data_IF_603939333948
#
_entry.id   IF_603939333948
#
_cell.length_a   1.000
_cell.length_b   1.000
_cell.length_c   1.000
_cell.angle_alpha   90.00
_cell.angle_beta   90.00
_cell.angle_gamma   90.00
#
_symmetry.space_group_name_H-M   'P 1'
#
loop_
_entity.id
_entity.type
_entity.pdbx_description
1 polymer ?
#
# COMPACT_ATOMS: atom_id res chain seq x y z
N UNK A 1 -31.26 -21.03 18.39
CA UNK A 1 -29.62 -20.75 18.19
C UNK A 1 -28.75 -20.88 19.25
N UNK A 2 -27.54 -21.92 19.23
CA UNK A 2 -26.61 -22.25 19.96
C UNK A 2 -25.40 -21.24 20.30
N UNK A 3 -25.42 -20.77 21.61
CA UNK A 3 -23.97 -20.02 21.67
C UNK A 3 -23.14 -20.74 22.25
N UNK A 4 -21.47 -20.70 21.85
CA UNK A 4 -20.39 -21.03 22.98
C UNK A 4 -20.27 -19.55 23.68
N UNK A 5 -19.99 -20.29 24.47
CA UNK A 5 -18.97 -18.79 25.83
C UNK A 5 -17.96 -20.11 26.19
N UNK A 6 -16.48 -18.88 26.08
CA UNK A 6 -15.33 -19.52 26.41
C UNK A 6 -14.61 -18.16 27.32
N UNK A 7 -13.98 -18.22 28.00
CA UNK A 7 -13.09 -17.40 28.60
C UNK A 7 -11.43 -17.49 27.98
N UNK A 8 -11.21 -17.99 27.44
CA UNK A 8 -10.28 -18.49 26.52
C UNK A 8 -10.35 -19.32 25.00
N UNK A 9 -9.61 -18.91 23.83
CA UNK A 9 -9.32 -19.78 22.58
C UNK A 9 -7.89 -20.24 22.45
N UNK A 10 -7.56 -21.03 22.90
CA UNK A 10 -5.97 -21.37 22.52
C UNK A 10 -5.87 -22.40 21.03
N UNK A 11 -4.68 -21.84 20.47
CA UNK A 11 -4.58 -23.13 19.23
C UNK A 11 -4.13 -24.66 19.58
N UNK A 12 -4.79 -25.18 18.88
CA UNK A 12 -4.32 -26.70 19.15
C UNK A 12 -2.89 -26.80 18.51
N UNK A 13 -2.42 -26.08 17.49
CA UNK A 13 -1.42 -26.69 16.57
C UNK A 13 -0.50 -24.77 17.18
N UNK A 14 0.72 -25.07 17.75
CA UNK A 14 1.50 -23.82 17.93
C UNK A 14 1.77 -22.89 16.14
N UNK A 15 1.74 -21.90 16.02
CA UNK A 15 1.58 -20.89 15.02
C UNK A 15 0.48 -20.89 13.76
N UNK A 16 -0.43 -21.39 13.95
CA UNK A 16 -1.48 -21.20 13.07
C UNK A 16 -2.54 -20.60 13.10
N UNK A 17 -2.40 -20.03 14.47
CA UNK A 17 -3.87 -19.07 14.94
C UNK A 17 -5.15 -19.89 15.08
N UNK A 18 -6.06 -19.25 15.86
CA UNK A 18 -7.13 -19.25 15.39
C UNK A 18 -7.98 -18.63 14.70
N UNK A 19 -8.43 -18.93 13.27
CA UNK A 19 -9.00 -18.63 11.98
C UNK A 19 -10.35 -18.73 12.24
N UNK A 20 -10.88 -17.35 12.31
CA UNK A 20 -12.15 -16.73 12.55
C UNK A 20 -12.52 -16.01 11.26
N UNK A 21 -13.52 -16.43 10.18
CA UNK A 21 -13.46 -15.23 9.02
C UNK A 21 -13.77 -14.34 9.58
N UNK A 22 -12.91 -13.84 8.43
CA UNK A 22 -13.34 -11.97 8.72
C UNK A 22 -12.20 -11.25 9.78
N UNK A 23 -11.14 -11.90 10.97
CA UNK A 23 -10.59 -11.73 11.82
C UNK A 23 -9.20 -10.94 10.90
N UNK A 24 -8.43 -10.37 11.33
CA UNK A 24 -6.95 -9.82 11.20
C UNK A 24 -6.55 -10.93 11.69
N UNK A 25 -5.32 -11.75 10.72
CA UNK A 25 -4.22 -12.98 10.98
C UNK A 25 -3.08 -11.93 11.64
N UNK A 26 -2.45 -11.17 10.33
CA UNK A 26 -1.29 -10.43 10.60
C UNK A 26 -1.35 -8.90 10.53
N UNK A 27 -0.72 -8.11 10.78
CA UNK A 27 -0.24 -6.50 10.12
C UNK A 27 1.38 -6.57 9.72
N UNK A 28 1.67 -5.87 8.58
CA UNK A 28 2.55 -5.58 8.44
C UNK A 28 2.78 -4.36 8.30
N UNK A 29 3.65 -3.31 8.35
CA UNK A 29 3.72 -2.10 7.96
C UNK A 29 5.32 -1.75 7.45
N UNK A 30 5.71 -1.27 5.98
CA UNK A 30 6.60 -1.21 5.29
C UNK A 30 6.67 0.58 4.94
N UNK A 31 7.21 1.37 5.07
CA UNK A 31 7.44 2.84 5.72
C UNK A 31 8.83 3.16 4.48
N UNK A 32 8.72 4.45 4.06
CA UNK A 32 9.85 5.12 3.22
C UNK A 32 10.15 6.68 3.76
N UNK A 33 11.32 7.02 3.50
CA UNK A 33 11.82 8.42 3.73
C UNK A 33 12.04 9.09 2.43
N UNK A 34 12.88 8.15 1.42
CA UNK A 34 13.04 8.42 0.25
C UNK A 34 11.97 9.50 -0.19
N UNK A 35 13.24 10.66 -0.71
CA UNK A 35 12.63 11.66 -1.26
C UNK A 35 12.78 11.52 -2.93
N UNK A 36 11.80 11.74 -3.49
CA UNK A 36 11.75 11.19 -5.23
C UNK A 36 11.43 12.69 -5.98
N UNK A 37 12.07 13.07 -6.92
CA UNK A 37 12.46 14.25 -7.95
C UNK A 37 11.83 13.37 -9.13
N UNK A 38 10.55 13.74 -9.73
CA UNK A 38 10.60 13.04 -11.05
C UNK A 38 10.52 14.38 -12.11
N UNK A 39 11.19 14.41 -12.68
CA UNK A 39 11.34 15.52 -13.90
C UNK A 39 11.12 15.02 -15.27
N UNK A 40 11.50 13.55 -15.73
CA UNK A 40 11.27 12.76 -16.73
C UNK A 40 9.45 12.72 -17.23
N UNK A 41 9.14 13.04 -18.05
CA UNK A 41 7.53 12.79 -18.62
C UNK A 41 7.01 11.09 -19.36
N UNK A 42 6.51 11.12 -19.42
CA UNK A 42 5.57 9.77 -19.64
C UNK A 42 6.50 8.57 -19.34
N UNK A 43 6.58 8.69 -18.08
CA UNK A 43 7.66 7.66 -16.98
C UNK A 43 6.79 7.03 -16.20
N UNK A 44 6.95 5.51 -15.66
CA UNK A 44 6.62 5.31 -14.43
C UNK A 44 8.00 4.93 -13.58
N UNK A 45 8.22 5.58 -12.23
CA UNK A 45 9.24 5.40 -11.63
C UNK A 45 8.78 4.99 -10.03
N UNK A 46 9.60 4.18 -9.69
CA UNK A 46 9.50 3.26 -7.89
C UNK A 46 9.46 4.76 -7.38
N UNK A 47 8.70 4.40 -6.23
CA UNK A 47 9.14 5.54 -4.92
C UNK A 47 9.50 5.70 -3.89
N UNK A 48 10.32 4.11 -4.31
CA UNK A 48 11.13 3.28 -2.92
C UNK A 48 10.16 2.90 -1.68
N UNK A 49 8.94 2.84 -2.04
CA UNK A 49 8.22 2.45 -0.95
C UNK A 49 7.56 0.99 -1.09
N UNK A 50 8.40 -0.26 -0.67
CA UNK A 50 8.09 -1.19 -0.73
C UNK A 50 7.84 -2.31 0.50
N UNK A 51 7.10 -3.76 0.21
CA UNK A 51 7.05 -4.13 1.44
C UNK A 51 6.07 -5.76 0.99
N UNK A 52 6.85 -6.67 1.48
CA UNK A 52 6.20 -7.80 1.53
C UNK A 52 5.31 -8.58 2.70
N UNK A 53 4.52 -9.45 2.33
CA UNK A 53 3.33 -9.98 3.41
C UNK A 53 3.34 -11.62 2.57
N UNK A 54 3.28 -12.38 3.94
CA UNK A 54 3.18 -13.90 3.51
C UNK A 54 2.08 -14.83 4.21
N UNK A 55 1.18 -14.51 2.91
CA UNK A 55 -0.33 -14.99 3.12
C UNK A 55 -0.31 -16.53 4.58
N UNK A 56 -1.05 -16.81 5.30
CA UNK A 56 -0.76 -18.29 5.79
C UNK A 56 -1.77 -19.04 4.90
N UNK A 57 -2.95 -18.31 4.33
CA UNK A 57 -3.73 -19.00 3.18
C UNK A 57 -4.39 -18.53 1.89
N UNK A 58 -4.22 -19.71 1.16
CA UNK A 58 -4.56 -19.42 0.10
C UNK A 58 -6.08 -18.45 -0.31
N UNK A 59 -6.84 -18.36 0.68
CA UNK A 59 -8.19 -17.85 0.91
C UNK A 59 -7.93 -16.19 1.43
N UNK A 60 -6.74 -16.15 1.83
CA UNK A 60 -6.96 -15.01 2.52
C UNK A 60 -6.97 -13.60 1.90
N UNK A 61 -7.00 -12.55 2.21
CA UNK A 61 -7.29 -11.45 1.63
C UNK A 61 -6.29 -10.45 2.43
N UNK A 62 -5.85 -9.62 1.52
CA UNK A 62 -4.32 -8.39 1.82
C UNK A 62 -5.39 -7.15 1.81
N UNK A 63 -5.95 -6.37 3.25
CA UNK A 63 -5.92 -4.68 2.73
C UNK A 63 -4.47 -4.17 3.11
N UNK A 64 -4.84 -3.81 1.79
CA UNK A 64 -3.54 -2.53 1.61
C UNK A 64 -4.04 -1.29 2.00
N UNK A 65 -3.32 -0.02 2.92
CA UNK A 65 -3.70 1.01 3.16
C UNK A 65 -2.60 1.75 2.76
N UNK A 66 -2.90 2.90 2.05
CA UNK A 66 -1.74 3.81 1.45
C UNK A 66 -1.36 5.05 2.09
N UNK A 67 -0.48 5.86 2.80
CA UNK A 67 -0.09 7.41 2.66
C UNK A 67 0.71 7.76 2.30
N UNK A 68 1.04 8.74 1.70
CA UNK A 68 1.97 9.53 0.97
C UNK A 68 1.71 10.93 0.81
N UNK A 69 2.71 11.86 1.03
CA UNK A 69 2.71 12.95 0.55
C UNK A 69 3.42 13.03 -0.46
N UNK A 70 2.48 14.33 -1.72
CA UNK A 70 3.31 14.39 -2.67
C UNK A 70 2.81 16.16 -2.86
N UNK A 71 4.14 16.18 -3.88
CA UNK A 71 4.37 17.88 -3.52
C UNK A 71 4.01 17.67 -5.43
N UNK A 72 3.71 18.69 -6.57
CA UNK A 72 3.55 18.93 -7.90
C UNK A 72 3.90 20.40 -7.94
N UNK A 73 4.18 20.65 -9.43
CA UNK A 73 4.39 21.94 -9.69
C UNK A 73 4.51 21.63 -11.57
N UNK A 74 3.49 22.40 -11.84
CA UNK A 74 2.80 22.56 -13.52
C UNK A 74 2.38 21.55 -13.91
N UNK A 75 2.11 20.70 -12.93
CA UNK A 75 1.59 18.74 -13.21
C UNK A 75 0.27 19.00 -13.39
N UNK A 76 -0.18 18.17 -14.47
CA UNK A 76 -1.96 18.01 -14.69
C UNK A 76 -2.29 17.07 -14.46
N UNK A 77 -1.94 15.68 -15.18
CA UNK A 77 -1.84 14.55 -14.29
C UNK A 77 -0.87 13.16 -14.12
N UNK A 78 -1.40 12.87 -12.92
CA UNK A 78 -0.22 11.66 -12.33
C UNK A 78 -0.95 10.35 -12.00
N UNK A 79 -0.30 9.52 -11.90
CA UNK A 79 -1.15 8.54 -11.45
C UNK A 79 -0.29 7.50 -10.24
N UNK A 80 -0.89 7.45 -9.18
CA UNK A 80 0.10 6.05 -8.02
C UNK A 80 -0.53 5.37 -8.69
N UNK A 81 0.40 4.06 -8.47
CA UNK A 81 -0.15 2.87 -8.70
C UNK A 81 0.42 1.93 -7.58
N UNK A 82 -0.73 0.76 -7.21
CA UNK A 82 -0.03 -0.52 -5.99
C UNK A 82 0.71 -1.35 -7.11
N UNK A 83 1.95 -1.78 -7.15
CA UNK A 83 1.80 -2.89 -8.02
C UNK A 83 2.46 -4.17 -7.12
N UNK A 84 1.94 -5.06 -7.03
CA UNK A 84 1.73 -6.51 -6.77
C UNK A 84 3.09 -7.54 -7.78
N UNK A 85 3.81 -7.59 -6.98
CA UNK A 85 4.93 -8.55 -7.73
C UNK A 85 6.11 -7.42 -9.17
N UNK A 86 4.84 -7.73 -10.20
CA UNK A 86 5.27 -6.97 -11.41
C UNK A 86 3.88 -6.12 -11.95
N UNK A 87 2.85 -6.73 -11.57
CA UNK A 87 1.52 -6.10 -12.00
C UNK A 87 0.65 -5.01 -11.03
N UNK A 88 0.23 -4.03 -12.58
CA UNK A 88 -0.44 -3.31 -11.63
C UNK A 88 -1.71 -3.54 -11.08
N UNK A 89 -2.17 -3.38 -9.60
CA UNK A 89 -3.09 -4.04 -9.52
C UNK A 89 -3.96 -2.83 -9.05
N UNK A 90 -3.82 -1.93 -8.48
CA UNK A 90 -4.21 -0.56 -8.26
C UNK A 90 -3.79 0.89 -8.93
N UNK A 91 -4.88 1.67 -9.25
CA UNK A 91 -4.25 3.18 -10.10
C UNK A 91 -5.31 4.38 -8.75
N UNK A 92 -4.70 5.07 -8.68
CA UNK A 92 -4.78 6.85 -7.94
C UNK A 92 -4.96 7.52 -9.30
N UNK A 93 -5.44 8.15 -9.42
CA UNK A 93 -5.40 9.13 -10.40
C UNK A 93 -5.46 10.42 -9.65
N UNK A 94 -4.30 11.34 -9.80
CA UNK A 94 -4.61 12.55 -9.09
C UNK A 94 -4.18 13.48 -9.94
N UNK A 95 -5.20 14.29 -9.99
CA UNK A 95 -5.51 15.60 -11.19
C UNK A 95 -4.68 17.31 -10.23
N UNK A 96 -3.82 17.91 -11.27
CA UNK A 96 -3.77 19.07 -10.28
C UNK A 96 -3.70 20.14 -11.19
N UNK A 97 -4.66 21.54 -10.43
CA UNK A 97 -4.56 22.22 -12.13
C UNK A 97 -3.65 23.33 -11.32
N UNK A 98 -3.45 24.58 -12.41
CA UNK A 98 -2.19 25.03 -12.67
C UNK A 98 -1.45 25.38 -11.52
N UNK A 99 -0.05 25.09 -11.19
CA UNK A 99 0.82 25.59 -9.84
C UNK A 99 1.33 25.00 -9.07
N UNK A 100 2.31 25.52 -7.97
CA UNK A 100 2.79 24.47 -7.19
C UNK A 100 1.17 24.13 -6.13
N UNK A 101 1.58 22.81 -5.99
CA UNK A 101 0.84 22.52 -4.31
C UNK A 101 1.16 20.98 -4.03
N UNK A 102 0.23 20.75 -2.94
CA UNK A 102 0.73 19.60 -2.21
C UNK A 102 -0.82 18.56 -2.28
N UNK A 103 -0.69 17.49 -2.16
CA UNK A 103 -1.51 16.49 -1.72
C UNK A 103 -1.16 15.17 -1.46
N UNK A 104 -1.70 14.53 -0.64
CA UNK A 104 -2.37 13.60 0.08
C UNK A 104 -2.71 12.57 -0.63
N UNK A 105 -1.69 11.42 -1.17
CA UNK A 105 -2.18 10.27 -1.83
C UNK A 105 -2.60 9.48 -1.10
N UNK A 106 -4.07 9.20 -0.35
CA UNK A 106 -4.47 7.72 0.18
C UNK A 106 -5.09 7.35 -0.57
N UNK A 107 -5.44 5.57 -0.28
CA UNK A 107 -6.08 4.51 -0.14
C UNK A 107 -5.97 3.61 0.14
N UNK A 108 -7.05 2.73 -0.19
CA UNK A 108 -7.77 1.46 0.65
C UNK A 108 -7.67 0.21 -0.81
N UNK A 109 -7.32 -0.79 -0.63
CA UNK A 109 -7.56 -1.65 -1.71
C UNK A 109 -7.17 -3.10 -0.31
N UNK A 110 -8.48 -4.13 -1.51
CA UNK A 110 -8.45 -5.13 -1.35
C UNK A 110 -8.02 -6.29 -1.59
N UNK A 111 -6.37 -7.10 -1.77
CA UNK A 111 -6.30 -8.07 -2.95
C UNK A 111 -6.72 -9.25 -2.26
N UNK A 112 -6.50 -9.97 -3.11
CA UNK A 112 -6.59 -11.47 -3.10
C UNK A 112 -5.77 -12.55 -3.62
N UNK A 113 -4.32 -12.41 -3.40
CA UNK A 113 -3.44 -12.97 -3.79
C UNK A 113 -3.26 -14.28 -4.57
N UNK A 114 -4.13 -15.37 -3.37
CA UNK A 114 -4.23 -16.68 -3.65
C UNK A 114 -2.70 -17.72 -3.27
N UNK A 115 -2.16 -17.14 -2.80
CA UNK A 115 -1.10 -17.85 -2.35
C UNK A 115 -0.48 -17.98 -1.05
N UNK A 116 0.09 -18.65 -0.49
CA UNK A 116 1.28 -18.86 0.87
C UNK A 116 2.77 -18.46 0.55
N UNK A 117 2.92 -17.63 -0.76
CA UNK A 117 4.44 -17.51 -0.64
C UNK A 117 4.23 -15.85 -0.21
N UNK A 118 4.93 -15.62 -0.05
CA UNK A 118 5.46 -13.94 -0.27
C UNK A 118 5.07 -13.22 -1.10
N UNK A 119 4.18 -12.03 -1.16
CA UNK A 119 4.11 -11.19 -1.80
C UNK A 119 4.78 -9.72 -1.96
N UNK A 120 5.36 -9.52 -2.87
CA UNK A 120 5.85 -8.39 -2.47
C UNK A 120 4.68 -7.10 -2.96
N UNK A 121 4.55 -5.98 -2.78
CA UNK A 121 3.91 -5.21 -2.81
C UNK A 121 4.50 -3.52 -2.70
N UNK A 122 4.59 -2.69 -3.90
CA UNK A 122 5.29 -1.28 -4.29
C UNK A 122 4.39 -0.57 -4.59
N UNK A 123 4.99 0.99 -4.50
CA UNK A 123 4.46 2.00 -5.40
C UNK A 123 5.12 2.54 -6.36
N UNK A 124 4.62 2.81 -7.47
CA UNK A 124 5.08 3.87 -8.96
C UNK A 124 4.77 5.11 -8.93
N UNK A 125 4.77 5.63 -9.60
CA UNK A 125 4.39 7.14 -9.93
C UNK A 125 4.45 7.28 -11.29
N UNK A 126 3.58 7.54 -12.24
CA UNK A 126 3.66 8.04 -13.74
C UNK A 126 2.66 9.29 -13.72
N UNK A 127 3.73 9.90 -14.77
CA UNK A 127 3.28 10.70 -15.31
C UNK A 127 3.28 11.57 -16.43
N UNK A 128 2.53 12.28 -16.82
CA UNK A 128 2.58 13.06 -18.11
C UNK A 128 3.32 14.06 -18.41
N UNK A 129 3.18 14.89 -17.67
CA UNK A 129 3.59 16.45 -17.34
C UNK A 129 4.20 16.85 -16.24
N UNK A 130 5.07 18.29 -16.26
CA UNK A 130 5.56 18.90 -15.22
C UNK A 130 6.66 18.28 -14.05
N UNK A 131 6.34 18.47 -12.59
CA UNK A 131 7.19 17.96 -11.77
C UNK A 131 6.40 17.21 -10.75
N UNK A 132 7.01 16.11 -10.03
CA UNK A 132 6.59 15.28 -8.66
C UNK A 132 7.75 15.37 -8.23
N UNK A 133 7.28 15.51 -6.60
CA UNK A 133 8.15 15.41 -5.94
C UNK A 133 7.18 14.33 -4.79
N UNK A 134 7.50 13.01 -4.51
CA UNK A 134 7.35 12.04 -3.46
C UNK A 134 8.22 12.24 -2.44
N UNK A 135 7.61 12.71 -0.91
CA UNK A 135 8.08 12.41 0.33
C UNK A 135 8.84 13.92 -0.01
N UNK A 136 8.67 14.63 -0.72
CA UNK A 136 9.65 16.02 -0.73
C UNK A 136 8.85 16.76 0.55
N UNK A 137 10.05 17.31 1.62
CA UNK A 137 9.69 18.40 2.50
C UNK A 137 11.43 18.77 3.01
N UNK A 138 11.36 19.94 2.59
CA UNK A 138 12.49 21.40 3.24
C UNK A 138 13.03 21.17 4.99
N UNK A 139 11.84 20.68 5.75
CA UNK A 139 12.29 20.60 7.30
C UNK A 139 11.91 19.70 7.93
N UNK A 140 11.21 18.73 7.34
CA UNK A 140 11.04 17.61 8.34
C UNK A 140 10.65 16.32 7.13
N UNK A 141 11.01 15.18 7.78
CA UNK A 141 11.25 14.35 6.44
C UNK A 141 9.30 13.71 6.35
N UNK A 142 9.13 13.85 5.35
CA UNK A 142 7.35 12.87 5.06
C UNK A 142 8.32 11.46 5.13
N UNK A 143 6.99 10.60 6.00
CA UNK A 143 6.51 9.51 5.54
C UNK A 143 5.95 9.02 4.68
N UNK A 144 6.19 8.12 3.65
CA UNK A 144 4.85 7.34 3.18
C UNK A 144 5.20 5.74 3.70
N UNK A 145 4.00 5.37 3.56
CA UNK A 145 3.49 4.17 4.49
C UNK A 145 2.33 3.33 3.40
N UNK A 146 3.05 1.79 3.90
CA UNK A 146 2.09 0.92 3.08
C UNK A 146 1.93 -0.52 4.64
N UNK A 147 0.43 -0.24 4.56
CA UNK A 147 -0.18 -0.76 5.96
C UNK A 147 -0.90 -2.10 5.49
N UNK A 148 -0.20 -3.56 5.83
CA UNK A 148 -0.64 -4.68 4.94
C UNK A 148 -1.18 -5.31 6.35
N UNK A 149 -2.75 -5.73 5.91
CA UNK A 149 -3.47 -6.56 6.69
C UNK A 149 -4.20 -8.00 6.39
N UNK A 150 -3.58 -9.13 6.81
CA UNK A 150 -4.41 -10.05 6.07
C UNK A 150 -5.63 -10.49 7.20
N UNK A 151 -6.48 -11.19 6.29
CA UNK A 151 -8.07 -11.33 6.40
C UNK A 151 -8.02 -12.74 6.45
N UNK A 152 -8.56 -13.18 7.22
CA UNK A 152 -8.89 -15.14 7.37
C UNK A 152 -10.33 -14.76 6.36
N UNK A 153 -10.12 -15.94 5.83
CA UNK A 153 -11.54 -16.11 4.55
C UNK A 153 -12.09 -17.58 5.17
#
# INVERSE_FOLDING_TARGET
MSKLFVDDIVEKTSNHGVVIPGHIIQIVQATSTTTLQMSSNNASVDTGLTGSITPSATSSKILILHNSAIVYNNTHDFILYLVRDSANVYGLNLYSSTGYGTNTAAFSYLDSPATTSAVTYKTTVYKNQGEIFYNYNNEITSKSTLTFMEIAQ
#
